data_IF_188968864445
#
_entry.id   IF_188968864445
#
_cell.length_a   1.000
_cell.length_b   1.000
_cell.length_c   1.000
_cell.angle_alpha   90.00
_cell.angle_beta   90.00
_cell.angle_gamma   90.00
#
_symmetry.space_group_name_H-M   'P 1'
#
loop_
_entity.id
_entity.type
_entity.pdbx_description
1 polymer ?
#
# COMPACT_ATOMS: atom_id res chain seq x y z
N UNK A 1 -5.91 28.94 -46.50
CA UNK A 1 -4.54 29.50 -47.05
C UNK A 1 -3.39 29.75 -46.02
N UNK A 2 -2.92 28.62 -45.44
CA UNK A 2 -1.41 28.33 -45.40
C UNK A 2 -0.56 28.85 -45.69
N UNK A 3 0.02 29.88 -43.84
CA UNK A 3 1.34 30.22 -44.06
C UNK A 3 2.71 29.03 -44.16
N UNK A 4 3.32 28.55 -44.77
CA UNK A 4 3.74 27.88 -44.96
C UNK A 4 5.19 28.07 -44.11
N UNK A 5 5.30 27.36 -43.14
CA UNK A 5 7.00 27.18 -42.87
C UNK A 5 8.31 27.11 -43.38
N UNK A 6 8.80 28.64 -43.53
CA UNK A 6 10.07 28.34 -44.40
C UNK A 6 11.30 28.18 -43.46
N UNK A 7 11.43 26.75 -43.18
CA UNK A 7 12.44 26.91 -42.43
C UNK A 7 14.02 27.06 -43.13
N UNK A 8 15.05 27.88 -42.59
CA UNK A 8 16.15 28.16 -43.41
C UNK A 8 16.59 26.92 -43.18
N UNK A 9 17.70 26.52 -44.56
CA UNK A 9 18.44 25.07 -44.54
C UNK A 9 19.40 24.75 -43.97
N UNK A 10 19.44 23.74 -43.14
CA UNK A 10 20.69 23.36 -41.44
C UNK A 10 21.75 23.64 -42.55
N UNK A 11 23.01 23.95 -42.05
CA UNK A 11 23.90 24.32 -42.39
C UNK A 11 24.83 22.92 -42.36
N UNK A 12 25.87 22.27 -42.61
CA UNK A 12 26.69 21.52 -42.36
C UNK A 12 27.96 22.14 -41.69
N UNK A 13 28.56 23.15 -41.70
CA UNK A 13 29.60 23.83 -41.33
C UNK A 13 29.48 24.29 -40.25
N UNK A 14 30.59 23.78 -39.30
CA UNK A 14 30.53 24.49 -37.70
C UNK A 14 30.35 26.22 -37.70
N UNK A 15 30.86 26.57 -38.54
CA UNK A 15 31.15 27.72 -38.80
C UNK A 15 29.61 28.83 -39.35
N UNK A 16 29.21 28.44 -39.94
CA UNK A 16 27.64 29.08 -40.35
C UNK A 16 26.65 29.42 -39.94
N UNK A 17 26.26 30.44 -40.32
CA UNK A 17 24.15 30.61 -39.49
C UNK A 17 23.49 29.24 -39.75
N UNK A 18 23.04 28.36 -38.83
CA UNK A 18 22.34 27.41 -38.97
C UNK A 18 22.89 26.11 -38.54
N UNK A 19 23.90 26.08 -38.69
CA UNK A 19 24.58 24.52 -37.68
C UNK A 19 24.11 24.65 -36.99
N UNK A 20 23.17 22.77 -36.45
CA UNK A 20 23.27 22.24 -35.60
C UNK A 20 24.09 21.67 -35.58
N UNK A 21 24.83 21.05 -34.66
CA UNK A 21 25.79 19.83 -34.35
C UNK A 21 25.00 18.59 -34.77
N UNK A 22 25.50 17.54 -35.35
CA UNK A 22 25.13 15.92 -35.48
C UNK A 22 24.35 15.16 -34.22
N UNK A 23 23.87 14.91 -33.69
CA UNK A 23 23.75 14.08 -32.55
C UNK A 23 24.81 12.92 -32.57
N UNK A 24 25.31 12.51 -31.52
CA UNK A 24 26.35 11.44 -31.55
C UNK A 24 25.71 10.46 -31.60
N UNK A 25 25.83 9.37 -32.95
CA UNK A 25 25.76 8.12 -33.73
C UNK A 25 25.00 7.39 -32.38
N UNK A 26 24.35 6.06 -32.53
CA UNK A 26 23.45 5.64 -31.47
C UNK A 26 24.29 4.44 -31.07
N UNK A 27 24.95 4.19 -31.86
CA UNK A 27 26.15 2.83 -31.67
C UNK A 27 27.50 3.13 -30.82
N UNK A 28 27.81 4.76 -30.41
CA UNK A 28 28.74 4.90 -29.66
C UNK A 28 28.45 4.72 -28.39
N UNK A 29 28.53 3.77 -27.77
CA UNK A 29 28.58 3.52 -26.03
C UNK A 29 27.51 3.69 -25.36
N UNK A 30 26.41 2.92 -25.10
CA UNK A 30 25.78 2.21 -23.84
C UNK A 30 26.72 2.14 -23.25
N UNK A 31 27.27 2.30 -22.38
CA UNK A 31 27.30 1.84 -20.97
C UNK A 31 27.03 0.75 -20.60
N UNK A 32 28.22 -0.42 -19.81
CA UNK A 32 27.23 -1.37 -19.40
C UNK A 32 26.25 -1.39 -18.19
N UNK A 33 24.77 -1.63 -18.42
CA UNK A 33 23.73 -1.15 -18.03
C UNK A 33 23.81 -0.67 -16.28
N UNK A 34 22.71 -0.09 -16.27
CA UNK A 34 22.71 0.49 -14.73
C UNK A 34 22.50 -1.20 -13.93
N UNK A 35 23.64 -1.38 -13.26
CA UNK A 35 23.73 -2.38 -12.24
C UNK A 35 23.13 -2.22 -10.77
N UNK A 36 21.83 -2.46 -10.17
CA UNK A 36 21.96 -2.62 -8.77
C UNK A 36 21.11 -3.51 -8.69
N UNK A 37 21.48 -4.09 -7.54
CA UNK A 37 21.40 -5.26 -7.01
C UNK A 37 20.06 -5.44 -5.89
N UNK A 38 19.30 -6.27 -4.95
CA UNK A 38 18.51 -5.93 -4.04
C UNK A 38 19.41 -6.52 -3.19
N UNK A 39 19.32 -5.49 -2.25
CA UNK A 39 20.02 -5.42 -0.72
C UNK A 39 19.28 -6.52 0.15
N UNK A 40 19.34 -7.04 1.00
CA UNK A 40 19.25 -7.70 1.97
C UNK A 40 19.34 -6.97 3.53
N UNK A 41 17.32 -6.81 3.95
CA UNK A 41 17.34 -5.92 4.85
C UNK A 41 16.58 -6.52 6.54
N UNK A 42 16.76 -6.53 7.26
CA UNK A 42 16.21 -6.80 8.76
C UNK A 42 14.53 -6.20 8.88
N UNK A 43 14.33 -6.99 9.74
CA UNK A 43 13.33 -6.31 10.45
C UNK A 43 11.95 -6.96 9.77
N UNK A 44 10.50 -6.55 10.16
CA UNK A 44 9.70 -6.77 9.28
C UNK A 44 9.21 -6.76 8.04
N UNK A 45 8.17 -7.73 7.59
CA UNK A 45 8.11 -7.49 5.76
C UNK A 45 7.98 -5.69 4.74
N UNK A 46 6.80 -5.28 6.49
CA UNK A 46 7.07 -3.91 6.08
C UNK A 46 8.24 -2.71 5.78
N UNK A 47 9.29 -2.57 7.27
CA UNK A 47 10.44 -2.33 7.37
C UNK A 47 11.70 -2.25 6.02
N UNK A 48 11.28 -3.89 5.31
CA UNK A 48 12.14 -4.18 4.44
C UNK A 48 11.94 -4.03 3.17
N UNK A 49 10.34 -3.36 2.74
CA UNK A 49 9.59 -2.67 1.97
C UNK A 49 10.22 -1.35 1.84
N UNK A 50 10.15 -0.52 2.91
CA UNK A 50 10.45 0.73 3.56
C UNK A 50 11.82 0.69 3.31
N UNK A 51 12.77 -0.14 3.88
CA UNK A 51 14.29 0.01 3.34
C UNK A 51 14.79 0.06 1.48
N UNK A 52 13.95 -1.18 1.35
CA UNK A 52 13.92 -1.10 -0.55
C UNK A 52 13.57 0.07 -1.27
N UNK A 53 12.77 0.83 -0.85
CA UNK A 53 12.10 1.72 -1.47
C UNK A 53 13.05 2.53 -1.66
N UNK A 54 13.45 3.26 0.15
CA UNK A 54 14.70 4.17 -0.31
C UNK A 54 16.26 3.48 -0.81
N UNK A 55 16.18 2.42 -0.84
CA UNK A 55 17.50 2.76 -1.27
C UNK A 55 17.50 2.44 -3.21
N UNK A 56 16.32 2.24 -3.52
CA UNK A 56 16.18 1.94 -4.92
C UNK A 56 15.93 3.52 -5.41
N UNK A 57 15.48 4.52 -4.75
CA UNK A 57 15.42 5.98 -4.84
C UNK A 57 16.86 6.07 -4.80
N UNK A 58 17.69 5.88 -3.94
CA UNK A 58 18.83 6.62 -3.82
C UNK A 58 19.64 6.06 -4.98
N UNK A 59 19.78 5.22 -5.36
CA UNK A 59 20.12 4.35 -6.76
C UNK A 59 19.94 4.78 -7.60
N UNK A 60 18.32 4.94 -8.21
CA UNK A 60 17.67 5.71 -9.02
C UNK A 60 18.13 7.15 -9.35
N UNK A 61 18.66 7.89 -8.12
CA UNK A 61 19.04 9.13 -8.39
C UNK A 61 20.33 9.22 -8.89
N UNK A 62 21.21 8.77 -8.52
CA UNK A 62 22.59 8.65 -8.33
C UNK A 62 22.80 8.34 -10.09
N UNK A 63 21.67 7.35 -11.01
CA UNK A 63 22.23 6.76 -12.10
C UNK A 63 21.57 7.58 -13.02
N UNK A 64 20.83 8.11 -12.76
CA UNK A 64 20.17 9.78 -13.07
C UNK A 64 21.46 10.83 -13.44
N UNK A 65 22.24 11.34 -11.94
CA UNK A 65 23.30 11.97 -11.98
C UNK A 65 24.06 12.05 -12.85
N UNK A 66 24.49 10.48 -12.41
CA UNK A 66 25.68 9.74 -13.58
C UNK A 66 25.28 9.96 -15.33
N UNK A 67 24.23 9.28 -15.23
CA UNK A 67 23.79 9.43 -16.74
C UNK A 67 23.65 10.94 -17.21
N UNK A 68 23.72 12.18 -16.50
CA UNK A 68 23.23 13.25 -17.40
C UNK A 68 24.39 13.99 -17.37
N UNK A 69 25.60 13.47 -16.52
CA UNK A 69 27.26 14.16 -16.27
C UNK A 69 27.25 13.47 -17.68
N UNK A 70 27.38 12.51 -18.31
CA UNK A 70 27.40 11.87 -19.41
C UNK A 70 26.34 12.09 -20.67
N UNK A 71 25.71 12.88 -20.56
CA UNK A 71 24.86 13.41 -21.46
C UNK A 71 25.31 13.66 -22.74
N UNK A 72 26.25 14.39 -23.27
CA UNK A 72 26.93 14.43 -24.18
C UNK A 72 27.37 13.38 -24.78
N UNK A 73 27.56 12.08 -24.52
CA UNK A 73 27.52 10.96 -24.94
C UNK A 73 26.80 10.03 -25.66
N UNK A 74 25.37 10.38 -25.86
CA UNK A 74 24.49 9.70 -25.82
C UNK A 74 23.65 11.07 -27.16
N UNK A 75 23.03 10.22 -28.22
CA UNK A 75 22.13 11.32 -28.68
C UNK A 75 20.79 10.99 -27.97
N UNK A 76 19.73 12.14 -28.23
CA UNK A 76 18.29 11.93 -27.13
C UNK A 76 17.53 10.14 -26.81
N UNK A 77 17.79 9.85 -28.12
CA UNK A 77 17.15 8.33 -28.10
C UNK A 77 18.00 7.65 -26.36
N UNK A 78 18.95 7.62 -27.13
CA UNK A 78 20.61 6.60 -26.39
C UNK A 78 20.01 7.11 -24.72
N UNK A 79 20.31 8.20 -24.29
CA UNK A 79 20.03 8.79 -23.92
C UNK A 79 18.74 8.06 -22.60
N UNK A 80 17.60 7.99 -23.50
CA UNK A 80 15.92 7.60 -22.73
C UNK A 80 16.28 6.52 -22.33
N UNK A 81 17.06 5.57 -23.38
CA UNK A 81 17.13 4.19 -23.37
C UNK A 81 17.81 3.77 -22.08
N UNK A 82 19.07 4.58 -21.90
CA UNK A 82 19.98 4.43 -20.68
C UNK A 82 19.68 5.03 -19.46
N UNK A 83 18.35 5.88 -19.40
CA UNK A 83 17.35 6.08 -18.41
C UNK A 83 16.78 5.04 -17.85
N UNK A 84 16.06 4.62 -18.96
CA UNK A 84 15.10 3.47 -19.12
C UNK A 84 15.60 2.02 -18.05
N UNK A 85 17.03 1.88 -18.92
CA UNK A 85 17.87 0.49 -18.22
C UNK A 85 17.91 -0.03 -16.88
N UNK A 86 17.85 1.19 -15.70
CA UNK A 86 17.31 0.56 -14.32
C UNK A 86 15.94 0.04 -13.66
N UNK A 87 14.82 0.37 -14.54
CA UNK A 87 13.95 -0.47 -14.35
C UNK A 87 14.07 -2.18 -14.82
N UNK A 88 15.27 -2.63 -15.53
CA UNK A 88 15.45 -3.75 -15.35
C UNK A 88 16.28 -4.16 -14.45
N UNK A 89 16.70 -3.51 -13.04
CA UNK A 89 17.91 -3.64 -12.33
C UNK A 89 16.97 -4.87 -11.48
N UNK A 90 17.45 -5.90 -10.60
CA UNK A 90 17.00 -6.75 -9.47
C UNK A 90 16.29 -5.27 -8.19
N UNK A 91 16.84 -4.32 -8.09
CA UNK A 91 16.49 -3.25 -6.98
C UNK A 91 14.71 -2.85 -7.00
N UNK A 92 14.87 -2.40 -8.90
CA UNK A 92 13.57 -1.78 -9.49
C UNK A 92 12.13 -3.36 -9.41
N UNK A 93 12.94 -4.55 -9.97
CA UNK A 93 11.99 -5.54 -9.64
C UNK A 93 11.57 -6.02 -8.46
N UNK A 94 12.90 -5.62 -7.26
CA UNK A 94 12.35 -6.07 -6.26
C UNK A 94 11.16 -5.17 -5.13
N UNK A 95 10.83 -4.28 -5.72
CA UNK A 95 9.64 -3.53 -5.31
C UNK A 95 8.57 -3.82 -5.40
N UNK A 96 8.17 -5.05 -6.88
CA UNK A 96 6.88 -5.79 -6.97
C UNK A 96 7.24 -6.84 -5.54
N UNK A 97 8.05 -7.71 -5.53
CA UNK A 97 8.51 -8.54 -4.37
C UNK A 97 7.99 -8.30 -3.06
N UNK A 98 8.38 -6.67 -2.98
CA UNK A 98 7.63 -6.41 -1.70
C UNK A 98 6.31 -6.03 -1.62
N UNK A 99 5.93 -5.93 -2.14
CA UNK A 99 4.30 -5.39 -2.16
C UNK A 99 4.09 -6.71 -2.11
N UNK A 100 3.95 -8.14 -2.52
CA UNK A 100 3.51 -9.41 -2.75
C UNK A 100 3.66 -9.46 -1.20
N UNK A 101 5.07 -9.62 -0.59
CA UNK A 101 5.00 -10.34 0.80
C UNK A 101 4.28 -9.10 1.86
N UNK A 102 4.08 -7.66 1.43
CA UNK A 102 3.12 -7.11 2.19
C UNK A 102 1.67 -7.61 2.74
N UNK A 103 1.19 -7.85 1.02
CA UNK A 103 -0.14 -8.19 0.74
C UNK A 103 -0.49 -9.76 1.64
N UNK A 104 0.92 -10.89 0.92
CA UNK A 104 0.83 -11.68 1.90
C UNK A 104 0.56 -11.34 3.11
N UNK A 105 1.04 -10.74 3.90
CA UNK A 105 1.06 -10.23 5.47
C UNK A 105 -0.42 -9.95 5.86
N UNK A 106 -0.97 -9.04 4.48
CA UNK A 106 -2.49 -8.42 4.93
C UNK A 106 -3.58 -9.84 4.94
N UNK A 107 -3.36 -10.89 3.89
CA UNK A 107 -3.77 -11.63 3.99
C UNK A 107 -3.83 -13.16 5.11
N UNK A 108 -2.83 -13.51 5.31
CA UNK A 108 -2.28 -13.91 6.62
C UNK A 108 -3.26 -13.15 8.03
N UNK A 109 -3.22 -12.10 8.27
CA UNK A 109 -3.72 -11.39 9.11
C UNK A 109 -5.30 -11.23 9.06
N UNK A 110 -5.75 -11.15 8.11
CA UNK A 110 -6.88 -11.60 7.40
C UNK A 110 -7.43 -13.25 7.85
N UNK A 111 -7.24 -13.70 7.40
CA UNK A 111 -7.13 -15.26 8.18
C UNK A 111 -6.75 -15.35 9.25
N UNK A 112 -6.04 -14.78 10.06
CA UNK A 112 -5.88 -14.96 11.63
C UNK A 112 -7.35 -14.36 12.23
N UNK A 113 -7.72 -12.91 11.34
CA UNK A 113 -9.19 -12.46 12.46
C UNK A 113 -9.95 -13.30 11.85
N UNK A 114 -10.43 -14.04 10.34
CA UNK A 114 -11.71 -15.15 10.45
C UNK A 114 -11.31 -16.44 11.07
N UNK A 115 -9.96 -16.62 11.69
CA UNK A 115 -9.94 -17.92 12.63
C UNK A 115 -10.35 -17.41 14.10
N UNK A 116 -10.27 -16.37 14.40
CA UNK A 116 -10.08 -15.90 16.10
C UNK A 116 -11.62 -15.96 16.02
N UNK A 117 -12.34 -15.14 14.94
CA UNK A 117 -14.08 -14.95 14.88
C UNK A 117 -14.58 -16.16 14.82
N UNK A 118 -14.31 -17.37 14.06
CA UNK A 118 -14.90 -18.74 13.88
C UNK A 118 -14.29 -19.28 15.65
N UNK A 119 -13.71 -18.78 16.38
CA UNK A 119 -13.60 -19.28 17.64
C UNK A 119 -14.66 -19.03 18.52
N UNK A 120 -15.09 -17.76 18.38
CA UNK A 120 -16.49 -16.88 18.84
C UNK A 120 -18.00 -17.54 18.51
N UNK A 121 -18.10 -18.38 17.34
CA UNK A 121 -18.83 -18.87 16.59
C UNK A 121 -18.93 -20.13 16.94
N UNK A 122 -20.04 -21.03 17.28
CA UNK A 122 -20.47 -22.49 17.76
C UNK A 122 -20.84 -22.67 15.78
N UNK A 123 -20.43 -24.34 15.74
CA UNK A 123 -20.37 -24.88 14.32
C UNK A 123 -22.28 -24.35 13.90
N UNK A 124 -22.50 -24.14 12.98
CA UNK A 124 -24.05 -23.25 12.37
C UNK A 124 -24.72 -24.45 12.36
N UNK A 125 -25.43 -25.15 13.54
CA UNK A 125 -26.81 -26.39 13.35
C UNK A 125 -27.67 -25.41 13.23
N UNK A 126 -28.98 -25.88 12.84
CA UNK A 126 -30.12 -25.05 12.74
C UNK A 126 -30.84 -24.16 13.95
N UNK A 127 -30.17 -24.86 15.21
CA UNK A 127 -30.53 -24.72 16.97
C UNK A 127 -29.44 -24.07 17.25
N UNK A 128 -28.76 -23.52 16.58
CA UNK A 128 -27.49 -22.71 16.98
C UNK A 128 -28.03 -21.10 16.34
N UNK A 129 -28.51 -21.01 14.95
CA UNK A 129 -29.10 -20.25 14.42
C UNK A 129 -30.35 -19.08 14.77
N UNK A 130 -30.91 -20.28 15.68
CA UNK A 130 -32.66 -20.07 16.24
C UNK A 130 -32.23 -19.48 17.86
N UNK A 131 -31.09 -19.61 18.12
CA UNK A 131 -30.42 -19.06 19.76
C UNK A 131 -29.92 -17.77 19.74
N UNK A 132 -28.83 -17.79 17.87
CA UNK A 132 -28.46 -16.62 18.01
C UNK A 132 -29.48 -15.31 17.63
N UNK A 133 -30.54 -15.41 16.52
CA UNK A 133 -31.73 -14.75 16.57
C UNK A 133 -32.70 -14.10 17.57
N UNK A 134 -33.09 -15.50 18.48
CA UNK A 134 -33.40 -15.01 19.67
C UNK A 134 -32.88 -14.10 20.81
N UNK A 135 -31.71 -13.94 20.84
CA UNK A 135 -30.49 -13.64 21.60
C UNK A 135 -30.94 -11.84 21.06
N UNK A 136 -30.21 -11.53 19.40
CA UNK A 136 -30.41 -10.34 18.87
C UNK A 136 -31.52 -9.96 19.09
N UNK A 137 -33.15 -10.62 19.00
CA UNK A 137 -34.60 -9.64 18.73
C UNK A 137 -34.51 -9.49 20.45
N UNK A 138 -34.02 -10.10 21.29
CA UNK A 138 -34.21 -9.28 22.80
C UNK A 138 -32.71 -8.27 22.83
N UNK A 139 -32.09 -8.72 22.68
CA UNK A 139 -31.31 -7.29 22.81
C UNK A 139 -31.36 -6.23 21.63
N UNK A 140 -32.24 -6.12 20.96
CA UNK A 140 -32.64 -5.46 19.95
C UNK A 140 -33.70 -4.54 20.42
N UNK A 141 -34.75 -5.07 21.34
CA UNK A 141 -35.65 -4.66 21.92
C UNK A 141 -35.16 -4.00 23.47
N UNK A 142 -34.07 -3.99 24.11
CA UNK A 142 -33.43 -3.53 25.27
C UNK A 142 -33.08 -2.46 24.95
N UNK A 143 -32.13 -2.51 23.61
CA UNK A 143 -31.59 -1.14 22.81
C UNK A 143 -32.54 -0.05 22.64
N UNK A 144 -33.38 -0.57 21.77
CA UNK A 144 -34.41 0.44 21.55
C UNK A 144 -35.58 0.67 22.43
N UNK A 145 -35.56 0.21 23.82
CA UNK A 145 -36.64 0.53 25.16
C UNK A 145 -35.83 1.50 25.39
N UNK A 146 -34.08 1.35 25.44
CA UNK A 146 -33.33 2.85 25.80
C UNK A 146 -33.17 3.76 25.65
N UNK A 147 -32.97 5.13 26.50
CA UNK A 147 -32.37 6.23 26.02
C UNK A 147 -31.03 6.19 25.88
N UNK A 148 -30.42 5.27 26.84
CA UNK A 148 -29.22 5.20 26.85
C UNK A 148 -28.81 3.89 25.57
N UNK A 149 -28.69 4.19 24.29
CA UNK A 149 -28.24 2.92 23.83
C UNK A 149 -26.62 2.52 23.70
N UNK A 150 -25.97 3.65 24.08
CA UNK A 150 -24.24 3.10 24.27
C UNK A 150 -24.14 2.53 25.37
N UNK A 151 -24.59 2.67 26.60
CA UNK A 151 -24.24 1.97 27.42
C UNK A 151 -25.27 0.54 27.80
N UNK A 152 -26.45 0.05 27.38
CA UNK A 152 -26.48 -1.00 26.87
C UNK A 152 -25.97 -2.04 26.25
N UNK A 153 -25.57 -0.66 24.98
CA UNK A 153 -24.70 -2.14 23.80
C UNK A 153 -23.40 -2.26 24.97
N UNK A 154 -22.95 -1.22 26.09
CA UNK A 154 -21.21 -1.99 26.40
C UNK A 154 -21.98 -3.36 27.23
N UNK A 155 -22.80 -3.33 28.05
CA UNK A 155 -23.56 -4.08 29.08
C UNK A 155 -23.54 -5.46 28.36
N UNK A 156 -24.38 -5.36 27.21
CA UNK A 156 -24.36 -6.72 26.67
C UNK A 156 -23.58 -6.94 25.87
N UNK A 157 -22.00 -6.62 25.39
CA UNK A 157 -20.61 -7.05 24.89
C UNK A 157 -20.28 -7.48 26.40
N UNK A 158 -20.23 -6.78 27.38
CA UNK A 158 -19.40 -7.21 28.62
C UNK A 158 -19.97 -8.36 29.37
N UNK A 159 -21.34 -8.53 29.36
CA UNK A 159 -21.98 -9.87 30.23
C UNK A 159 -21.96 -10.84 28.51
N UNK A 160 -21.99 -10.48 27.62
CA UNK A 160 -21.88 -11.87 26.84
C UNK A 160 -20.80 -13.35 26.96
N UNK A 161 -21.96 -14.30 26.67
CA UNK A 161 -20.78 -15.54 26.45
C UNK A 161 -20.18 -15.28 24.41
N UNK A 162 -19.75 -16.20 24.76
CA UNK A 162 -18.92 -16.27 23.22
C UNK A 162 -19.20 -15.78 21.73
N UNK A 163 -20.77 -17.27 22.04
CA UNK A 163 -21.56 -17.29 21.38
C UNK A 163 -22.59 -15.86 20.99
N UNK A 164 -22.61 -15.38 22.04
CA UNK A 164 -23.95 -14.09 22.01
C UNK A 164 -22.61 -12.75 21.70
N UNK A 165 -21.77 -12.79 21.79
CA UNK A 165 -20.71 -12.23 21.43
C UNK A 165 -20.41 -11.62 19.48
N UNK A 166 -20.37 -12.89 19.32
CA UNK A 166 -20.22 -13.34 17.61
C UNK A 166 -21.17 -12.36 17.11
N UNK A 167 -22.54 -12.68 17.85
CA UNK A 167 -24.04 -12.26 16.55
C UNK A 167 -24.00 -10.36 17.40
N UNK A 168 -23.40 -10.14 18.59
CA UNK A 168 -23.47 -8.94 18.81
C UNK A 168 -22.25 -8.10 17.77
N UNK A 169 -21.54 -8.59 17.45
CA UNK A 169 -20.26 -8.25 16.16
C UNK A 169 -20.44 -8.29 15.09
N UNK A 170 -22.06 -8.99 14.65
CA UNK A 170 -22.49 -8.87 13.42
C UNK A 170 -23.37 -7.47 13.04
N UNK A 171 -23.92 -7.80 14.11
CA UNK A 171 -25.60 -6.89 14.05
C UNK A 171 -25.35 -5.11 14.69
N UNK A 172 -24.83 -5.40 15.78
CA UNK A 172 -24.81 -3.80 16.46
C UNK A 172 -23.97 -2.76 16.22
N UNK A 173 -23.02 -3.22 15.21
CA UNK A 173 -22.37 -2.09 14.18
C UNK A 173 -23.78 -1.29 13.11
N UNK A 174 -24.57 -2.06 13.25
CA UNK A 174 -25.45 -2.03 11.29
C UNK A 174 -26.77 -1.58 12.51
N UNK A 175 -27.10 -1.79 13.52
CA UNK A 175 -28.12 -1.31 14.36
C UNK A 175 -27.65 0.22 15.04
N UNK A 176 -26.36 0.08 15.36
CA UNK A 176 -26.18 1.69 15.96
C UNK A 176 -25.93 2.79 14.76
N UNK A 177 -25.28 2.08 13.56
CA UNK A 177 -25.84 3.19 12.20
C UNK A 177 -26.88 3.67 11.64
N UNK A 178 -27.92 2.54 12.22
CA UNK A 178 -29.34 2.59 11.38
C UNK A 178 -30.27 4.13 12.53
N UNK A 179 -29.53 3.84 13.90
CA UNK A 179 -30.20 4.55 14.73
C UNK A 179 -29.74 5.81 14.91
N UNK A 180 -28.75 6.39 14.12
CA UNK A 180 -27.20 7.37 14.18
C UNK A 180 -26.77 7.30 15.37
N UNK A 181 -26.43 6.08 15.93
CA UNK A 181 -25.93 5.81 17.35
C UNK A 181 -24.31 6.37 17.07
N UNK A 182 -23.01 6.68 17.52
CA UNK A 182 -21.79 6.67 17.37
C UNK A 182 -21.86 5.26 17.60
N UNK A 183 -20.66 4.56 17.21
CA UNK A 183 -19.69 3.15 17.05
C UNK A 183 -18.05 3.00 17.31
N UNK A 184 -17.79 4.06 17.51
CA UNK A 184 -16.17 3.85 17.21
C UNK A 184 -15.63 3.74 18.90
N UNK A 185 -16.37 3.43 19.47
CA UNK A 185 -15.68 2.68 20.56
C UNK A 185 -16.03 1.21 20.79
N UNK A 186 -16.99 0.79 20.00
CA UNK A 186 -17.22 -0.58 19.52
C UNK A 186 -16.40 -1.67 20.04
N UNK A 187 -15.08 -1.37 19.26
CA UNK A 187 -13.79 -2.16 19.02
C UNK A 187 -12.88 -2.06 20.38
N UNK A 188 -13.29 -0.97 20.71
CA UNK A 188 -12.29 -1.12 22.54
C UNK A 188 -13.17 -1.97 23.50
N UNK A 189 -14.50 -1.96 23.25
CA UNK A 189 -15.13 -2.62 24.27
C UNK A 189 -15.12 -3.91 24.14
N UNK A 190 -15.16 -3.87 22.55
CA UNK A 190 -14.59 -5.77 22.17
C UNK A 190 -13.59 -6.39 22.54
N UNK A 191 -12.17 -5.73 22.16
CA UNK A 191 -11.06 -6.06 22.57
C UNK A 191 -11.13 -6.31 24.04
N UNK A 192 -11.63 -5.46 25.04
CA UNK A 192 -11.66 -5.63 26.77
C UNK A 192 -11.87 -7.13 26.96
N UNK A 193 -13.17 -7.33 25.97
CA UNK A 193 -14.14 -8.73 26.80
C UNK A 193 -13.58 -9.90 25.56
N UNK A 194 -12.94 -9.78 24.40
CA UNK A 194 -12.07 -10.75 23.86
C UNK A 194 -10.77 -10.26 23.38
N UNK A 195 -9.76 -10.31 24.13
CA UNK A 195 -8.65 -9.54 23.77
C UNK A 195 -7.67 -10.17 22.43
N UNK A 196 -7.78 -11.57 22.23
CA UNK A 196 -7.43 -11.98 20.75
C UNK A 196 -8.14 -11.75 19.70
N UNK A 197 -9.65 -11.25 20.02
CA UNK A 197 -10.27 -10.71 18.70
C UNK A 197 -9.89 -9.26 18.80
N UNK A 198 -9.59 -8.84 19.40
CA UNK A 198 -9.33 -7.09 19.65
C UNK A 198 -7.70 -6.92 18.92
N UNK A 199 -6.99 -7.99 18.85
CA UNK A 199 -5.59 -7.97 18.38
C UNK A 199 -5.53 -8.32 17.23
N UNK A 200 -6.00 -9.14 17.17
CA UNK A 200 -6.38 -9.53 15.60
C UNK A 200 -6.72 -9.23 14.61
N UNK A 201 -8.00 -7.91 15.24
CA UNK A 201 -8.59 -7.01 14.25
C UNK A 201 -7.46 -5.71 14.08
N UNK A 202 -6.92 -5.30 15.12
CA UNK A 202 -5.83 -4.26 15.34
C UNK A 202 -4.55 -4.97 14.33
N UNK A 203 -4.58 -5.95 14.26
CA UNK A 203 -3.54 -6.64 13.06
C UNK A 203 -3.53 -6.75 11.64
N UNK A 204 -4.92 -6.72 11.28
CA UNK A 204 -5.31 -6.95 9.75
C UNK A 204 -5.76 -5.36 9.64
N UNK A 205 -6.23 -4.56 10.60
CA UNK A 205 -6.49 -3.31 10.09
C UNK A 205 -5.11 -2.26 9.57
N UNK A 206 -4.10 -2.63 10.71
CA UNK A 206 -2.84 -2.19 10.27
C UNK A 206 -2.12 -2.45 8.56
N UNK A 207 -2.39 -3.88 8.51
CA UNK A 207 -1.85 -4.67 7.61
C UNK A 207 -2.64 -4.09 6.11
N UNK A 208 -3.78 -3.76 6.42
CA UNK A 208 -4.58 -2.99 5.07
C UNK A 208 -3.91 -2.00 5.00
N UNK A 209 -3.63 -1.05 6.23
CA UNK A 209 -3.13 0.28 6.03
C UNK A 209 -1.86 0.41 5.29
N UNK A 210 -1.10 -0.38 5.54
CA UNK A 210 0.07 -1.29 5.22
C UNK A 210 0.57 -1.29 3.40
N UNK A 211 -0.82 -2.13 3.45
CA UNK A 211 -0.84 -2.31 1.55
C UNK A 211 -1.43 -1.29 1.09
N UNK A 212 -1.97 -0.61 1.68
CA UNK A 212 -2.31 1.06 0.93
C UNK A 212 -1.42 1.87 0.58
N UNK A 213 -0.53 1.95 1.43
CA UNK A 213 0.96 2.73 1.86
C UNK A 213 2.10 2.16 0.59
N UNK A 214 2.15 0.85 1.02
CA UNK A 214 3.23 0.58 0.08
C UNK A 214 2.54 0.36 -0.99
N UNK A 215 1.81 0.16 -1.80
CA UNK A 215 0.82 0.16 -3.12
C UNK A 215 1.38 1.51 -3.59
N UNK A 216 0.70 2.48 -3.17
CA UNK A 216 1.01 3.89 -3.63
C UNK A 216 2.45 4.53 -3.84
N UNK A 217 3.29 4.33 -2.78
CA UNK A 217 4.01 4.23 -3.01
C UNK A 217 5.45 3.84 -4.23
N UNK A 218 4.63 2.18 -4.11
CA UNK A 218 5.49 1.59 -4.93
C UNK A 218 5.28 2.24 -6.64
N UNK A 219 3.61 2.83 -6.90
CA UNK A 219 3.05 3.18 -8.18
C UNK A 219 3.88 4.15 -8.26
N UNK A 220 4.32 5.54 -7.48
CA UNK A 220 4.55 6.95 -7.39
C UNK A 220 6.33 6.70 -7.76
N UNK A 221 6.91 5.71 -7.40
CA UNK A 221 8.49 4.86 -7.65
C UNK A 221 8.24 4.34 -8.98
N UNK A 222 7.67 3.23 -9.26
CA UNK A 222 6.91 2.53 -10.75
C UNK A 222 6.98 3.59 -11.63
N UNK A 223 6.25 5.16 -11.44
CA UNK A 223 6.38 6.09 -12.19
C UNK A 223 7.58 6.76 -13.03
N UNK A 224 7.93 6.99 -11.38
CA UNK A 224 9.61 8.06 -11.70
C UNK A 224 10.43 6.77 -12.42
N UNK A 225 10.39 5.50 -11.91
CA UNK A 225 11.45 4.83 -13.23
C UNK A 225 10.91 4.90 -14.30
N UNK A 226 9.79 4.50 -14.81
CA UNK A 226 9.49 4.80 -16.38
C UNK A 226 9.97 6.14 -16.97
N UNK A 227 9.88 6.87 -15.94
CA UNK A 227 10.01 8.48 -16.52
C UNK A 227 11.09 8.46 -16.43
N UNK A 228 12.14 8.51 -16.02
CA UNK A 228 13.32 8.45 -15.96
C UNK A 228 13.76 9.51 -15.19
N UNK A 229 13.00 9.67 -14.15
CA UNK A 229 12.82 11.39 -13.48
C UNK A 229 13.38 10.77 -11.62
N UNK A 230 13.97 11.81 -11.02
CA UNK A 230 14.30 11.37 -9.61
C UNK A 230 13.15 11.95 -8.63
N UNK A 231 12.86 11.19 -7.56
CA UNK A 231 12.01 11.99 -7.11
C UNK A 231 12.37 12.36 -6.10
N UNK A 232 12.05 13.78 -6.50
CA UNK A 232 12.79 15.11 -4.90
C UNK A 232 11.72 14.77 -3.55
N UNK A 233 10.74 14.37 -3.29
CA UNK A 233 10.45 13.87 -2.04
C UNK A 233 10.53 12.71 -1.43
N UNK A 234 11.29 12.28 -0.77
CA UNK A 234 11.52 11.03 -0.19
C UNK A 234 10.35 10.12 0.51
N UNK A 235 10.31 8.63 0.18
CA UNK A 235 9.34 7.83 0.50
C UNK A 235 9.23 7.87 2.03
N UNK A 236 8.06 8.09 2.48
CA UNK A 236 7.91 7.86 3.70
C UNK A 236 7.09 7.15 4.46
N UNK A 237 7.66 5.72 5.45
CA UNK A 237 6.61 5.22 5.86
C UNK A 237 5.92 5.45 7.23
N UNK A 238 4.36 5.25 7.50
CA UNK A 238 4.31 5.24 9.02
C UNK A 238 4.43 4.01 9.33
N UNK A 239 5.48 4.29 10.47
CA UNK A 239 5.43 3.17 11.47
C UNK A 239 4.85 2.12 11.99
N UNK A 240 3.64 3.58 12.92
CA UNK A 240 2.31 2.82 13.52
C UNK A 240 1.33 1.73 12.52
N UNK A 241 1.48 1.83 11.68
CA UNK A 241 0.36 1.11 10.54
C UNK A 241 1.75 -0.65 10.53
N UNK A 242 2.59 -0.61 11.02
CA UNK A 242 3.23 -1.89 10.53
C UNK A 242 2.10 -3.12 11.65
N UNK A 243 1.50 -3.71 10.51
CA UNK A 243 0.96 -5.03 10.86
C UNK A 243 2.44 -5.93 12.26
N UNK A 244 3.41 -5.42 12.21
CA UNK A 244 3.74 -7.57 13.33
C UNK A 244 4.90 -6.22 14.19
N UNK A 245 4.54 -5.21 14.72
CA UNK A 245 4.73 -3.87 15.43
C UNK A 245 3.80 -4.37 16.63
#
# INVERSE_FOLDING_TARGET
>A
MTDLSTAAPQSMYPHQPGYVPSPPPDDMRLEPGARSHEPKFDGTHYEQAEALFAHVQKELKKHIEKTAANAHLYSQEGLRKQLAAFQHTDAAKGIDKALARVEAVHEQAKADMERVYRELTPPGDAVAESRAARYWHRSERLLDASKDKQGIARQLIEKSSNEELAVLLEELPVYLASVGAQGSWLDEEVAKRSPAYGMAKRREHRASQAVVQVKSSALLLQSALREGRAMHVPIRFNRSIDPDK
#
